data_IF_705732853736
#
_entry.id   IF_705732853736
#
_cell.length_a   1.000
_cell.length_b   1.000
_cell.length_c   1.000
_cell.angle_alpha   90.00
_cell.angle_beta   90.00
_cell.angle_gamma   90.00
#
_symmetry.space_group_name_H-M   'P 1'
#
loop_
_entity.id
_entity.type
_entity.pdbx_description
1 polymer ?
#
# COMPACT_ATOMS: atom_id res chain seq x y z
N UNK A 1 -18.90 -1.41 -9.41
CA UNK A 1 -19.01 -0.27 -8.09
C UNK A 1 -17.69 0.19 -7.84
N UNK A 2 -16.26 -0.99 -7.94
CA UNK A 2 -14.97 -0.23 -7.43
C UNK A 2 -15.03 0.86 -8.89
N UNK A 3 -15.36 0.44 -10.43
CA UNK A 3 -15.45 1.61 -11.15
C UNK A 3 -15.89 2.97 -10.87
N UNK A 4 -16.89 2.89 -10.64
CA UNK A 4 -17.74 3.90 -9.94
C UNK A 4 -16.89 5.22 -9.07
N UNK A 5 -16.29 4.16 -8.11
CA UNK A 5 -15.70 4.86 -7.31
C UNK A 5 -14.32 5.21 -7.65
N UNK A 6 -13.66 4.65 -8.34
CA UNK A 6 -12.34 5.55 -9.07
C UNK A 6 -12.72 6.37 -10.08
N UNK A 7 -13.91 6.52 -10.82
CA UNK A 7 -14.41 7.80 -11.78
C UNK A 7 -14.28 9.06 -10.82
N UNK A 8 -14.48 8.90 -9.18
CA UNK A 8 -14.08 10.18 -8.72
C UNK A 8 -12.87 11.00 -8.46
N UNK A 9 -11.78 9.91 -9.44
CA UNK A 9 -10.76 10.80 -9.38
C UNK A 9 -10.60 11.79 -10.51
N UNK A 10 -11.27 11.13 -11.50
CA UNK A 10 -10.84 11.33 -13.21
C UNK A 10 -10.70 13.33 -12.98
N UNK A 11 -9.65 13.20 -13.92
CA UNK A 11 -9.56 14.64 -14.17
C UNK A 11 -8.94 15.41 -12.62
N UNK A 12 -9.13 14.99 -11.58
CA UNK A 12 -8.08 15.92 -10.46
C UNK A 12 -6.76 15.56 -10.34
N UNK A 13 -5.97 16.73 -9.65
CA UNK A 13 -4.63 16.91 -9.79
C UNK A 13 -4.37 16.09 -8.57
N UNK A 14 -3.68 15.23 -8.23
CA UNK A 14 -2.92 14.26 -6.82
C UNK A 14 -1.42 14.32 -6.72
N UNK A 15 -1.41 15.17 -5.75
CA UNK A 15 -0.16 15.35 -5.18
C UNK A 15 -0.03 13.34 -4.47
N UNK A 16 1.21 13.30 -5.33
CA UNK A 16 2.28 11.93 -4.75
C UNK A 16 3.21 12.09 -3.77
N UNK A 17 3.79 12.24 -2.41
CA UNK A 17 4.60 12.12 -1.53
C UNK A 17 5.31 11.15 -1.63
N UNK A 18 6.35 10.80 -2.10
CA UNK A 18 7.02 8.97 -1.95
C UNK A 18 8.25 9.29 -3.29
N UNK A 19 8.86 8.15 -3.05
CA UNK A 19 10.13 8.02 -4.34
C UNK A 19 9.30 6.82 -5.08
N UNK A 20 9.65 6.81 -6.51
CA UNK A 20 8.88 6.46 -7.87
C UNK A 20 9.11 4.71 -7.52
N UNK A 21 9.24 4.03 -6.56
CA UNK A 21 9.08 2.76 -6.19
C UNK A 21 7.83 2.10 -5.66
N UNK A 22 7.86 0.77 -4.99
CA UNK A 22 7.02 0.10 -4.87
C UNK A 22 5.52 0.70 -4.62
N UNK A 23 4.46 1.21 -3.76
CA UNK A 23 3.15 1.44 -3.73
C UNK A 23 2.95 2.78 -4.73
N UNK A 24 4.15 3.23 -4.64
CA UNK A 24 3.81 5.17 -5.77
C UNK A 24 3.83 4.53 -7.00
N UNK A 25 4.42 3.50 -7.90
CA UNK A 25 4.87 3.18 -9.27
C UNK A 25 3.25 2.41 -9.46
N UNK A 26 2.36 1.70 -8.69
CA UNK A 26 0.93 1.48 -9.05
C UNK A 26 0.41 2.53 -8.77
N UNK A 27 0.08 3.06 -7.07
CA UNK A 27 -0.47 4.42 -7.54
C UNK A 27 -0.62 5.42 -8.67
N UNK A 28 0.22 5.61 -9.32
CA UNK A 28 0.96 6.69 -10.35
C UNK A 28 -0.19 5.85 -11.86
N UNK A 29 0.23 5.04 -11.44
CA UNK A 29 -0.10 3.84 -13.18
C UNK A 29 -1.74 4.12 -12.85
N UNK A 30 -2.37 3.33 -11.15
CA UNK A 30 -3.73 3.51 -11.41
C UNK A 30 -4.58 4.66 -11.66
N UNK A 31 -3.83 5.95 -11.37
CA UNK A 31 -4.16 7.33 -11.21
C UNK A 31 -4.19 7.69 -13.21
N UNK A 32 -3.27 7.63 -13.39
CA UNK A 32 -3.44 7.72 -14.96
C UNK A 32 -4.40 7.02 -16.40
N UNK A 33 -4.04 5.83 -15.52
CA UNK A 33 -5.61 4.66 -16.59
C UNK A 33 -6.64 5.37 -16.15
N UNK A 34 -7.47 6.24 -14.82
CA UNK A 34 -8.60 5.96 -14.21
C UNK A 34 -8.51 7.73 -15.46
N UNK A 35 -7.69 8.33 -16.09
CA UNK A 35 -7.66 9.81 -16.25
C UNK A 35 -7.56 11.16 -15.08
N UNK A 36 -6.57 10.66 -14.03
CA UNK A 36 -6.17 11.46 -13.25
C UNK A 36 -4.99 12.02 -13.42
N UNK A 37 -4.41 13.31 -12.90
CA UNK A 37 -3.00 13.80 -12.99
C UNK A 37 -2.45 13.40 -11.90
N UNK A 38 -1.58 12.93 -11.43
CA UNK A 38 -0.33 12.62 -11.20
C UNK A 38 0.68 13.20 -10.62
N UNK A 39 0.85 13.80 -10.21
CA UNK A 39 2.27 14.86 -9.54
C UNK A 39 2.99 14.48 -8.58
N UNK A 40 4.05 13.40 -8.74
CA UNK A 40 4.66 13.02 -7.93
C UNK A 40 6.26 14.12 -7.26
N UNK A 41 6.33 13.66 -6.00
CA UNK A 41 7.20 14.63 -5.57
C UNK A 41 8.27 13.52 -4.13
N UNK A 42 9.33 13.45 -4.17
CA UNK A 42 10.49 13.23 -3.52
C UNK A 42 9.62 13.18 -2.08
N UNK A 43 10.07 11.95 -1.15
CA UNK A 43 9.25 12.07 0.23
C UNK A 43 10.81 13.10 0.98
N UNK A 44 11.90 13.23 0.32
CA UNK A 44 12.50 14.14 0.55
C UNK A 44 12.77 15.74 0.08
N UNK A 45 11.83 15.77 -0.48
CA UNK A 45 11.25 17.35 -0.75
C UNK A 45 11.51 17.98 -0.01
N UNK A 46 12.09 19.77 0.57
CA UNK A 46 12.12 20.68 1.14
C UNK A 46 10.69 20.99 1.06
N UNK A 47 10.26 21.94 1.71
CA UNK A 47 8.93 22.73 2.33
C UNK A 47 8.51 23.49 1.04
N UNK A 48 9.81 24.25 0.18
CA UNK A 48 9.71 25.23 -0.80
C UNK A 48 8.76 23.88 -1.98
N UNK A 49 9.49 23.41 -1.81
CA UNK A 49 8.89 22.56 -3.07
C UNK A 49 7.75 21.52 -2.64
N UNK A 50 7.66 20.71 -2.15
CA UNK A 50 6.21 20.38 -1.17
C UNK A 50 4.93 21.86 -1.50
N UNK A 51 5.28 22.87 -1.36
CA UNK A 51 4.48 24.30 -1.02
C UNK A 51 4.68 24.37 -3.13
N UNK A 52 5.45 24.64 -3.63
CA UNK A 52 5.24 24.98 -5.24
C UNK A 52 4.35 23.82 -5.90
N UNK A 53 4.84 22.31 -5.29
CA UNK A 53 3.68 21.07 -6.08
C UNK A 53 2.58 21.55 -5.90
N UNK A 54 1.64 21.84 -4.74
CA UNK A 54 0.69 21.78 -4.05
C UNK A 54 -0.13 23.35 -4.33
N UNK A 55 0.79 24.63 -4.84
CA UNK A 55 -0.39 25.23 -5.19
C UNK A 55 0.28 25.42 -7.14
N UNK A 56 0.83 24.76 -7.80
CA UNK A 56 1.12 25.18 -9.05
C UNK A 56 0.36 24.66 -9.77
N UNK A 57 -1.48 24.49 -9.14
CA UNK A 57 -2.49 23.94 -9.53
C UNK A 57 -3.35 23.35 -8.89
N UNK A 58 -4.53 23.56 -8.83
CA UNK A 58 -6.15 23.41 -7.90
C UNK A 58 -5.33 21.76 -7.59
N UNK A 59 -4.56 21.10 -6.46
CA UNK A 59 -4.08 19.68 -5.91
C UNK A 59 -5.53 19.33 -5.18
N UNK A 60 -6.30 18.64 -5.66
CA UNK A 60 -7.38 18.02 -5.12
C UNK A 60 -7.26 16.73 -3.82
N UNK A 61 -5.99 16.27 -3.93
CA UNK A 61 -5.95 15.59 -3.03
C UNK A 61 -3.82 15.57 -2.87
N UNK A 62 -3.66 14.94 -1.94
CA UNK A 62 -2.40 14.72 -1.13
C UNK A 62 -2.23 13.08 -1.04
N UNK A 63 -1.55 12.63 -1.13
CA UNK A 63 -0.94 10.90 -0.88
C UNK A 63 0.20 10.68 -0.27
N UNK A 64 0.16 10.13 0.83
CA UNK A 64 1.13 9.75 1.37
C UNK A 64 1.36 7.91 0.98
N UNK A 65 1.74 7.37 0.12
CA UNK A 65 1.66 6.25 0.25
C UNK A 65 2.33 5.07 0.68
N UNK A 66 2.88 5.53 1.60
CA UNK A 66 3.76 4.49 2.77
C UNK A 66 4.68 5.41 3.74
N UNK A 67 5.39 4.64 4.43
CA UNK A 67 6.49 5.31 5.43
C UNK A 67 7.74 6.09 4.56
N UNK A 68 7.94 7.23 4.80
CA UNK A 68 9.45 7.74 4.08
C UNK A 68 10.67 6.86 4.67
N UNK A 69 11.02 6.44 3.42
CA UNK A 69 12.13 5.58 3.36
C UNK A 69 13.57 6.15 3.34
N UNK A 70 14.68 5.99 4.77
CA UNK A 70 15.96 6.08 3.95
C UNK A 70 15.77 7.78 5.13
N UNK A 71 14.91 7.93 5.95
CA UNK A 71 15.39 9.26 7.16
C UNK A 71 15.23 8.30 8.54
N UNK A 72 15.90 9.32 9.52
CA UNK A 72 15.77 8.98 10.74
C UNK A 72 14.53 9.14 11.22
N UNK A 73 13.89 8.24 12.23
CA UNK A 73 12.20 8.94 12.80
C UNK A 73 12.11 10.45 12.75
N UNK A 74 13.23 10.64 13.34
CA UNK A 74 12.92 12.62 13.77
C UNK A 74 12.78 13.29 12.32
N UNK A 75 13.54 13.16 11.32
CA UNK A 75 13.30 13.51 9.27
C UNK A 75 11.90 13.43 9.25
N UNK A 76 11.57 12.33 9.63
CA UNK A 76 10.19 11.71 9.24
C UNK A 76 9.49 11.88 9.70
N UNK A 77 8.87 12.53 10.99
CA UNK A 77 8.08 13.29 11.90
C UNK A 77 7.89 14.55 11.66
N UNK A 78 9.30 15.53 11.21
CA UNK A 78 9.00 16.61 10.76
C UNK A 78 8.61 16.84 9.50
N UNK A 79 8.86 16.16 8.11
CA UNK A 79 8.41 15.90 7.09
C UNK A 79 6.71 15.53 6.75
N UNK A 80 6.69 14.61 7.95
CA UNK A 80 5.15 14.67 7.99
C UNK A 80 4.03 15.96 8.76
N UNK A 81 4.59 16.82 9.44
CA UNK A 81 4.43 17.85 9.98
C UNK A 81 4.14 18.60 9.08
N UNK A 82 5.33 18.76 8.51
CA UNK A 82 5.57 20.05 7.76
C UNK A 82 4.79 19.67 5.97
N UNK A 83 4.04 18.48 5.60
CA UNK A 83 3.23 17.78 4.73
C UNK A 83 1.86 18.34 5.16
N UNK A 84 1.43 17.92 6.21
CA UNK A 84 0.08 18.70 7.02
C UNK A 84 0.13 20.09 6.64
N UNK A 85 1.02 21.17 7.30
CA UNK A 85 0.71 21.98 7.24
C UNK A 85 0.98 22.82 5.75
N UNK A 86 1.33 22.13 5.28
CA UNK A 86 1.50 22.54 3.61
C UNK A 86 0.26 22.34 3.16
N UNK A 87 -0.42 21.00 3.38
CA UNK A 87 -1.58 20.83 2.55
C UNK A 87 -2.61 21.88 3.21
N UNK A 88 -2.35 21.88 4.46
CA UNK A 88 -3.49 23.20 5.07
C UNK A 88 -3.60 24.19 3.92
N UNK A 89 -2.50 24.61 3.66
CA UNK A 89 -2.29 26.14 3.49
C UNK A 89 -2.64 26.50 2.32
N UNK A 90 -2.57 25.66 1.33
CA UNK A 90 -2.82 24.94 0.10
C UNK A 90 -4.23 24.92 -0.10
N UNK A 91 -4.85 24.97 1.08
CA UNK A 91 -6.26 24.16 0.84
C UNK A 91 -6.54 23.02 0.06
N UNK A 92 -6.04 22.13 0.12
CA UNK A 92 -6.38 21.16 -0.21
C UNK A 92 -7.09 20.25 0.45
N UNK A 93 -8.12 19.35 0.06
CA UNK A 93 -8.98 19.00 0.42
C UNK A 93 -9.42 17.64 0.95
N UNK A 94 -8.26 16.98 0.85
CA UNK A 94 -8.13 14.93 1.27
C UNK A 94 -6.35 15.03 1.52
N UNK A 95 -5.99 14.61 2.73
CA UNK A 95 -5.02 14.31 3.02
C UNK A 95 -5.39 12.32 3.01
N UNK A 96 -4.96 11.18 2.20
CA UNK A 96 -5.12 10.21 1.96
C UNK A 96 -3.00 9.76 2.25
N UNK A 97 -3.35 9.02 3.71
CA UNK A 97 -1.75 8.32 3.87
C UNK A 97 -2.30 6.55 4.00
N UNK A 98 -1.50 5.95 3.53
CA UNK A 98 -1.38 4.73 3.59
C UNK A 98 -0.42 4.14 4.61
N UNK A 99 -0.57 3.25 4.88
CA UNK A 99 0.18 2.80 6.10
C UNK A 99 0.29 1.15 6.43
N UNK A 100 1.82 0.42 7.11
CA UNK A 100 1.55 -1.28 7.16
C UNK A 100 0.78 -1.55 8.56
N UNK A 101 -0.13 -2.31 8.25
CA UNK A 101 -0.26 -3.23 9.63
C UNK A 101 0.57 -3.21 10.53
N UNK A 102 1.96 -3.16 10.84
CA UNK A 102 2.90 -3.73 11.71
C UNK A 102 2.84 -2.75 12.79
N UNK A 103 1.82 -1.31 12.83
CA UNK A 103 1.55 -0.37 14.10
C UNK A 103 0.54 -1.19 15.15
N UNK A 104 -0.24 -2.38 15.02
CA UNK A 104 -0.60 -3.25 16.11
C UNK A 104 0.35 -4.03 16.52
N UNK A 105 -0.47 -4.29 18.20
CA UNK A 105 0.57 -4.93 19.02
C UNK A 105 0.14 -6.31 19.10
N UNK A 106 -1.17 -6.41 18.64
CA UNK A 106 -1.69 -7.77 18.78
C UNK A 106 -1.41 -8.22 17.64
N UNK A 107 -1.49 -9.63 17.50
CA UNK A 107 -1.62 -10.79 16.44
C UNK A 107 -3.39 -11.02 16.49
N UNK A 108 -3.34 -11.71 15.26
CA UNK A 108 -4.63 -12.53 14.96
C UNK A 108 -5.03 -11.55 13.93
N UNK A 109 -6.53 -11.51 13.98
CA UNK A 109 -7.55 -10.47 13.16
C UNK A 109 -7.73 -9.44 14.23
N UNK A 110 -7.30 -8.41 13.78
CA UNK A 110 -7.56 -6.91 14.16
C UNK A 110 -8.20 -5.78 13.76
N UNK A 111 -9.42 -5.28 13.90
CA UNK A 111 -9.81 -4.06 13.33
C UNK A 111 -9.37 -2.63 13.55
N UNK A 112 -9.36 -1.74 13.65
CA UNK A 112 -9.20 -0.04 13.44
C UNK A 112 -8.73 0.39 14.91
N UNK A 113 -9.70 -0.50 16.02
CA UNK A 113 -9.44 -0.42 17.29
C UNK A 113 -8.34 -1.06 18.14
N UNK A 114 -7.52 -1.88 17.74
CA UNK A 114 -6.63 -2.50 18.05
C UNK A 114 -5.57 -2.11 18.33
N UNK A 115 -5.00 -2.09 19.52
CA UNK A 115 -3.96 -1.39 20.02
C UNK A 115 -2.44 -1.18 19.29
N UNK A 116 -2.28 -0.64 19.53
CA UNK A 116 -1.20 0.16 18.53
C UNK A 116 -0.01 0.48 19.25
N UNK A 117 1.31 0.09 18.53
CA UNK A 117 2.67 0.67 19.77
C UNK A 117 3.67 -0.33 18.59
N UNK A 118 3.25 -1.31 17.73
CA UNK A 118 4.01 -2.15 16.84
C UNK A 118 4.76 -3.47 17.86
N UNK A 119 5.43 -4.07 16.94
CA UNK A 119 6.01 -5.37 18.08
C UNK A 119 7.90 -5.15 17.45
N UNK A 120 8.22 -4.67 16.19
CA UNK A 120 9.12 -4.56 15.96
C UNK A 120 9.74 -2.98 15.83
N UNK A 121 10.89 -3.19 15.73
CA UNK A 121 11.28 -1.27 15.80
C UNK A 121 10.37 -0.61 14.84
N UNK A 122 10.83 -0.78 13.29
CA UNK A 122 9.91 -0.58 12.19
C UNK A 122 8.51 -0.08 12.67
N UNK A 123 7.79 -1.37 13.34
CA UNK A 123 5.96 -0.77 13.25
C UNK A 123 6.60 -0.16 15.14
N UNK A 124 6.95 0.05 15.86
CA UNK A 124 7.00 1.33 16.77
C UNK A 124 7.07 2.35 16.08
N UNK A 125 7.98 2.76 15.21
CA UNK A 125 8.39 4.26 14.20
C UNK A 125 7.40 4.23 13.18
N UNK A 126 6.49 3.01 12.66
CA UNK A 126 4.86 3.65 11.69
C UNK A 126 4.32 4.07 13.43
N UNK A 127 4.12 3.32 14.24
CA UNK A 127 2.93 3.73 14.69
C UNK A 127 3.46 5.36 15.76
N UNK A 128 4.30 5.81 15.84
CA UNK A 128 4.26 6.86 16.29
C UNK A 128 4.13 8.32 15.56
N UNK A 129 4.38 7.65 13.78
CA UNK A 129 4.03 8.90 12.32
C UNK A 129 2.88 8.54 12.41
N UNK A 130 2.14 7.31 12.36
CA UNK A 130 0.79 7.90 12.72
C UNK A 130 -0.09 8.46 13.70
N UNK A 131 0.27 8.18 14.77
CA UNK A 131 -0.11 9.08 15.68
C UNK A 131 0.46 10.40 15.48
N UNK A 132 1.33 11.05 15.67
CA UNK A 132 1.31 12.30 14.78
C UNK A 132 0.92 12.61 13.56
N UNK A 133 0.49 11.67 12.80
CA UNK A 133 -0.22 12.43 11.68
C UNK A 133 -1.77 12.79 12.26
N UNK A 134 -2.06 11.49 12.79
CA UNK A 134 -3.41 11.62 13.19
C UNK A 134 -3.67 12.90 14.28
N UNK A 135 -3.00 13.23 15.10
CA UNK A 135 -2.77 14.44 16.06
C UNK A 135 -2.79 16.16 15.11
N UNK A 136 -1.82 15.61 14.27
CA UNK A 136 -1.96 16.96 13.56
C UNK A 136 -2.54 17.20 12.86
N UNK A 137 -3.34 16.09 11.80
CA UNK A 137 -5.05 15.98 11.34
C UNK A 137 -5.92 16.76 12.25
N UNK A 138 -5.76 16.14 13.45
CA UNK A 138 -6.74 17.10 14.53
C UNK A 138 -6.90 18.28 14.91
N UNK A 139 -5.15 18.74 15.13
CA UNK A 139 -4.82 20.01 15.85
C UNK A 139 -4.71 20.97 14.53
N UNK A 140 -4.11 20.84 13.21
CA UNK A 140 -3.92 21.48 12.36
C UNK A 140 -5.17 21.39 11.35
N UNK A 141 -5.57 20.27 10.75
CA UNK A 141 -6.09 20.37 9.67
C UNK A 141 -7.90 20.36 10.46
N UNK A 142 -8.08 20.47 11.34
CA UNK A 142 -9.58 20.31 11.64
C UNK A 142 -10.32 19.99 10.37
N UNK A 143 -11.99 20.39 10.20
CA UNK A 143 -12.60 19.87 9.65
C UNK A 143 -12.42 20.37 7.65
N UNK A 144 -11.28 21.33 8.16
CA UNK A 144 -11.22 21.89 6.28
C UNK A 144 -10.49 20.93 5.75
N UNK A 145 -9.66 19.74 5.66
CA UNK A 145 -8.95 18.85 5.05
C UNK A 145 -9.41 17.67 5.54
N UNK A 146 -10.11 16.89 5.05
CA UNK A 146 -10.55 15.13 4.94
C UNK A 146 -9.40 14.82 5.44
N UNK A 147 -8.94 13.75 6.13
CA UNK A 147 -7.80 12.89 6.55
C UNK A 147 -8.28 11.67 6.92
N UNK A 148 -7.79 11.05 5.85
CA UNK A 148 -7.83 9.50 5.79
C UNK A 148 -6.56 8.50 5.87
N UNK A 149 -6.97 7.61 6.66
CA UNK A 149 -5.24 6.78 7.04
C UNK A 149 -5.86 4.96 6.89
N UNK A 150 -5.23 4.69 5.44
CA UNK A 150 -5.28 3.53 5.31
C UNK A 150 -4.53 2.50 5.88
N UNK A 151 -4.93 1.53 6.53
CA UNK A 151 -3.65 0.47 7.21
C UNK A 151 -3.72 -0.53 6.36
N UNK A 152 -2.72 -1.06 6.08
CA UNK A 152 -2.72 -2.16 4.94
C UNK A 152 -2.01 -3.09 5.50
N UNK A 153 -2.46 -4.49 5.30
CA UNK A 153 -1.29 -5.65 5.38
C UNK A 153 0.10 -5.50 4.31
N UNK A 154 1.09 -6.49 4.76
CA UNK A 154 2.38 -6.21 4.23
C UNK A 154 2.08 -6.95 3.06
N UNK A 155 2.62 -5.77 2.06
CA UNK A 155 2.76 -6.25 0.41
C UNK A 155 3.38 -6.94 0.39
N UNK A 156 3.66 -7.88 -0.97
CA UNK A 156 4.29 -9.13 -1.01
C UNK A 156 5.55 -8.97 -1.38
N UNK A 157 6.19 -9.35 -0.02
CA UNK A 157 7.28 -8.68 0.82
C UNK A 157 9.04 -9.31 -0.04
N UNK A 158 10.19 -9.06 0.32
CA UNK A 158 11.38 -9.48 -0.03
C UNK A 158 11.29 -11.28 -0.35
N UNK A 159 10.84 -11.86 0.57
CA UNK A 159 10.42 -13.11 0.43
C UNK A 159 10.02 -14.01 -0.62
N UNK A 160 8.49 -13.23 -0.88
CA UNK A 160 8.26 -13.44 -2.24
C UNK A 160 9.03 -13.19 -3.83
N UNK A 161 9.63 -11.67 -3.59
CA UNK A 161 10.71 -11.59 -4.67
C UNK A 161 11.47 -12.32 -4.63
N UNK A 162 12.14 -13.04 -3.77
CA UNK A 162 13.33 -13.93 -3.69
C UNK A 162 12.85 -15.32 -4.51
N UNK A 163 11.59 -15.66 -3.88
CA UNK A 163 11.01 -16.73 -4.80
C UNK A 163 10.87 -16.82 -6.24
N UNK A 164 10.30 -15.09 -6.78
CA UNK A 164 10.11 -14.97 -8.01
C UNK A 164 11.41 -14.99 -8.78
N UNK A 165 12.60 -14.38 -8.21
CA UNK A 165 13.94 -14.27 -8.30
C UNK A 165 14.58 -15.72 -8.78
N UNK A 166 13.95 -16.52 -7.69
CA UNK A 166 14.70 -18.19 -7.86
C UNK A 166 14.23 -19.23 -8.73
N UNK A 167 13.17 -18.96 -8.94
CA UNK A 167 12.19 -19.47 -10.08
C UNK A 167 12.72 -18.70 -11.96
N UNK A 168 12.74 -17.55 -11.98
CA UNK A 168 13.06 -17.25 -13.00
C UNK A 168 15.05 -17.14 -13.88
N UNK A 169 15.32 -17.53 -12.39
CA UNK A 169 17.25 -18.09 -12.55
C UNK A 169 17.17 -19.98 -12.70
N UNK A 170 15.97 -20.18 -12.50
CA UNK A 170 15.86 -22.05 -12.67
C UNK A 170 16.39 -22.62 -11.16
N UNK A 171 16.30 -21.88 -10.24
CA UNK A 171 17.06 -22.30 -8.84
C UNK A 171 15.65 -22.92 -8.43
N UNK A 172 16.15 -23.65 -7.02
CA UNK A 172 14.84 -23.79 -5.95
C UNK A 172 14.22 -22.59 -4.96
N UNK A 173 13.52 -22.89 -5.25
CA UNK A 173 12.65 -21.50 -3.94
C UNK A 173 12.72 -22.22 -2.42
N UNK A 174 13.99 -21.23 -2.03
CA UNK A 174 14.06 -21.45 -0.62
C UNK A 174 12.88 -20.60 0.60
N UNK A 175 12.47 -21.57 1.45
CA UNK A 175 11.22 -21.08 2.06
C UNK A 175 11.51 -20.94 3.62
N UNK A 176 11.76 -20.05 4.08
CA UNK A 176 11.45 -19.56 5.25
C UNK A 176 10.56 -19.59 6.60
N UNK A 177 10.32 -20.20 7.78
CA UNK A 177 9.44 -20.68 7.95
C UNK A 177 8.06 -21.49 7.40
N UNK A 178 8.13 -22.48 6.80
CA UNK A 178 7.40 -22.95 5.92
C UNK A 178 6.24 -23.35 6.52
N UNK A 179 5.62 -23.32 7.74
CA UNK A 179 4.11 -23.38 8.51
C UNK A 179 3.71 -22.26 8.45
N UNK A 180 4.42 -21.58 8.57
CA UNK A 180 3.57 -20.06 8.91
C UNK A 180 2.92 -19.04 8.18
N UNK A 181 2.10 -18.93 8.83
CA UNK A 181 0.74 -17.96 7.63
C UNK A 181 1.28 -16.82 7.04
N UNK A 182 1.32 -16.94 5.41
CA UNK A 182 1.59 -15.52 5.26
C UNK A 182 0.49 -14.69 5.06
N UNK A 183 0.49 -13.70 4.37
CA UNK A 183 -0.60 -12.53 3.77
C UNK A 183 -0.15 -12.01 2.20
N UNK A 184 -0.79 -12.77 1.46
CA UNK A 184 -0.40 -11.95 -0.28
C UNK A 184 -0.72 -11.32 -0.89
N UNK A 185 -1.15 -10.15 0.03
CA UNK A 185 -1.27 -8.89 -0.75
C UNK A 185 -0.58 -8.29 -1.92
N UNK A 186 -1.06 -8.22 -3.44
CA UNK A 186 -0.78 -7.61 -4.44
C UNK A 186 -1.14 -6.11 -3.97
N UNK A 187 0.43 -4.93 -4.37
CA UNK A 187 0.50 -3.42 -4.06
C UNK A 187 -1.08 -2.53 -5.05
N UNK A 188 -1.88 -3.65 -5.86
CA UNK A 188 -2.65 -3.10 -6.62
C UNK A 188 -3.76 -3.00 -5.85
N UNK A 189 -4.21 -3.75 -4.89
CA UNK A 189 -5.25 -3.86 -4.19
C UNK A 189 -5.16 -3.03 -3.58
N UNK A 190 -4.18 -3.12 -2.60
CA UNK A 190 -4.19 -2.22 -1.90
C UNK A 190 -4.44 -0.36 -2.17
N UNK A 191 -3.66 -0.02 -3.41
CA UNK A 191 -4.00 0.98 -4.24
C UNK A 191 -5.75 1.23 -4.62
N UNK A 192 -5.86 0.20 -4.92
CA UNK A 192 -7.30 0.72 -5.00
C UNK A 192 -8.43 0.88 -4.43
N UNK A 193 -7.98 -0.08 -3.21
CA UNK A 193 -8.70 0.13 -1.92
C UNK A 193 -8.46 1.53 -1.34
N UNK A 194 -7.41 2.00 -1.32
CA UNK A 194 -7.11 3.30 -0.87
C UNK A 194 -7.71 4.36 -1.45
N UNK A 195 -7.73 4.22 -2.71
CA UNK A 195 -8.41 4.83 -3.86
C UNK A 195 -9.80 5.42 -3.68
N UNK A 196 -10.19 3.64 -3.60
CA UNK A 196 -11.80 4.04 -3.32
C UNK A 196 -12.49 4.68 -2.01
N UNK A 197 -11.15 4.42 -0.97
CA UNK A 197 -11.84 5.17 0.27
C UNK A 197 -11.69 6.65 -0.10
N UNK A 198 -10.26 7.12 -0.85
CA UNK A 198 -10.16 8.49 -1.03
C UNK A 198 -11.62 9.36 -1.32
N UNK A 199 -12.16 8.58 -2.92
CA UNK A 199 -13.34 8.85 -3.14
C UNK A 199 -14.37 9.15 -2.57
N UNK A 200 -14.73 7.82 -1.70
CA UNK A 200 -15.68 8.30 -0.74
C UNK A 200 -15.49 9.49 0.30
N UNK A 201 -14.30 9.67 0.46
CA UNK A 201 -14.09 10.82 1.32
C UNK A 201 -14.71 12.50 0.66
N UNK A 202 -14.23 12.71 -0.84
CA UNK A 202 -14.24 13.37 -1.37
C UNK A 202 -16.36 13.48 -1.46
N UNK A 203 -16.88 12.46 -1.55
CA UNK A 203 -18.27 12.46 -1.80
C UNK A 203 -19.02 12.45 -1.02
N UNK A 204 -18.53 12.06 0.09
CA UNK A 204 -19.51 11.88 1.97
C UNK A 204 -18.69 13.13 2.87
N UNK A 205 -17.55 13.51 2.53
CA UNK A 205 -17.02 14.08 4.08
C UNK A 205 -16.40 13.46 4.70
N UNK A 206 -16.76 12.28 4.57
CA UNK A 206 -15.78 11.07 5.71
C UNK A 206 -14.42 11.45 5.34
N UNK A 207 -13.37 11.34 6.98
CA UNK A 207 -12.17 11.02 6.80
C UNK A 207 -12.51 9.96 8.79
N UNK A 208 -11.07 9.93 8.16
CA UNK A 208 -11.01 8.63 9.40
C UNK A 208 -10.07 7.27 9.39
N UNK A 209 -9.74 6.36 9.89
CA UNK A 209 -8.52 5.02 10.00
C UNK A 209 -9.63 3.79 9.44
N UNK A 210 -9.06 3.21 8.19
CA UNK A 210 -9.53 1.94 7.84
C UNK A 210 -8.58 0.76 7.65
N UNK A 211 -8.86 -0.23 7.75
CA UNK A 211 -8.08 -1.22 7.84
C UNK A 211 -8.41 -1.82 6.29
N UNK A 212 -7.57 -1.81 5.24
CA UNK A 212 -7.66 -2.67 4.20
C UNK A 212 -7.94 -4.36 4.39
N UNK A 213 -8.70 -4.92 4.77
CA UNK A 213 -8.46 -6.43 5.52
C UNK A 213 -8.14 -7.06 4.36
N UNK A 214 -7.57 -8.33 5.15
CA UNK A 214 -7.35 -9.36 4.18
C UNK A 214 -8.07 -10.68 4.16
N UNK A 215 -8.42 -10.49 2.92
CA UNK A 215 -9.45 -11.93 2.21
C UNK A 215 -8.66 -13.09 2.54
N UNK A 216 -9.68 -14.44 3.31
CA UNK A 216 -8.75 -15.90 3.49
C UNK A 216 -8.19 -16.28 2.26
N UNK A 217 -8.89 -15.95 0.92
CA UNK A 217 -7.95 -15.86 -0.25
C UNK A 217 -6.59 -15.36 -0.69
N UNK A 218 -6.33 -14.30 0.13
CA UNK A 218 -4.82 -13.88 0.08
C UNK A 218 -3.76 -13.98 1.62
N UNK A 219 -4.04 -15.96 1.96
CA UNK A 219 -4.20 -16.38 3.09
C UNK A 219 -3.67 -17.78 2.82
N UNK A 220 -2.37 -18.18 2.80
CA UNK A 220 -1.87 -19.16 3.06
C UNK A 220 -0.36 -19.31 4.12
N UNK A 221 0.12 -20.64 3.94
CA UNK A 221 1.54 -21.15 4.68
C UNK A 221 2.21 -20.56 3.32
N UNK A 222 3.72 -20.27 4.00
CA UNK A 222 4.64 -19.97 2.87
C UNK A 222 4.89 -21.30 2.22
N UNK A 223 5.42 -22.23 2.78
CA UNK A 223 4.94 -23.33 1.82
C UNK A 223 4.38 -23.73 0.70
N UNK A 224 3.12 -23.82 1.11
CA UNK A 224 1.91 -23.58 -0.13
C UNK A 224 1.82 -23.06 -0.76
N UNK A 225 2.27 -21.60 -0.70
CA UNK A 225 2.53 -20.68 -1.68
C UNK A 225 3.24 -20.51 -2.33
N UNK A 226 4.81 -20.98 -2.14
CA UNK A 226 5.74 -21.12 -2.95
C UNK A 226 5.59 -22.72 -3.47
N UNK A 227 5.35 -23.85 -2.88
CA UNK A 227 4.98 -24.96 -3.82
C UNK A 227 4.49 -24.48 -5.12
N UNK A 228 2.92 -23.91 -4.53
CA UNK A 228 2.08 -23.60 -6.16
C UNK A 228 3.18 -22.59 -7.38
N UNK A 229 3.22 -21.88 -6.48
CA UNK A 229 4.41 -20.97 -7.35
C UNK A 229 5.06 -21.71 -8.51
N UNK A 230 6.11 -22.46 -7.81
CA UNK A 230 6.89 -23.17 -8.49
C UNK A 230 6.39 -24.18 -9.56
N UNK A 231 5.25 -24.99 -8.90
CA UNK A 231 4.51 -26.11 -10.06
C UNK A 231 3.66 -25.40 -10.98
N UNK A 232 3.13 -24.33 -10.97
CA UNK A 232 2.65 -23.45 -12.37
C UNK A 232 3.41 -23.18 -12.63
N UNK A 233 4.54 -22.64 -13.19
CA UNK A 233 5.33 -22.05 -13.76
C UNK A 233 6.92 -22.79 -14.01
N UNK A 234 6.59 -24.17 -13.99
CA UNK A 234 7.46 -25.32 -14.16
C UNK A 234 9.15 -25.26 -13.34
N UNK A 235 8.78 -24.43 -12.15
CA UNK A 235 10.43 -24.23 -11.22
C UNK A 235 10.88 -25.83 -10.71
N UNK A 236 12.17 -25.38 -10.29
CA UNK A 236 12.58 -26.65 -9.82
C UNK A 236 12.49 -26.96 -8.25
N UNK A 237 11.52 -26.73 -8.03
CA UNK A 237 10.76 -27.06 -6.33
C UNK A 237 10.59 -26.54 -5.34
N UNK A 238 10.55 -26.34 -4.22
CA UNK A 238 10.53 -25.74 -2.86
C UNK A 238 11.85 -26.26 -1.95
N UNK A 239 12.66 -26.13 -1.27
CA UNK A 239 12.79 -26.40 0.08
C UNK A 239 12.98 -25.49 0.88
N UNK A 240 12.79 -26.53 2.22
CA UNK A 240 12.89 -25.70 3.27
C UNK A 240 13.91 -24.92 3.89
N UNK A 241 13.99 -23.57 4.62
CA UNK A 241 15.04 -23.47 5.01
C UNK A 241 15.04 -22.78 6.76
N UNK A 242 15.76 -23.59 7.46
CA UNK A 242 15.46 -23.37 8.96
C UNK A 242 16.02 -22.33 9.26
N UNK A 243 15.01 -21.49 9.73
CA UNK A 243 15.19 -20.42 10.91
C UNK A 243 15.51 -19.94 11.99
N UNK A 244 16.39 -19.94 12.96
CA UNK A 244 17.05 -19.90 14.00
C UNK A 244 16.15 -19.13 14.66
N UNK A 245 14.96 -18.13 14.42
CA UNK A 245 14.40 -17.45 15.14
C UNK A 245 12.71 -17.64 14.71
N UNK A 246 11.64 -17.50 15.85
CA UNK A 246 10.31 -17.08 15.94
C UNK A 246 9.60 -16.56 15.18
N UNK A 247 9.30 -16.57 13.72
CA UNK A 247 8.40 -15.43 13.40
C UNK A 247 6.91 -15.49 14.31
N UNK A 248 6.88 -13.86 14.21
CA UNK A 248 5.59 -13.52 15.07
C UNK A 248 4.70 -13.62 14.07
N UNK A 249 3.30 -14.14 14.81
CA UNK A 249 2.20 -14.75 14.26
C UNK A 249 1.65 -13.92 12.94
N UNK A 250 0.96 -13.82 11.88
CA UNK A 250 0.63 -13.39 10.70
C UNK A 250 -0.64 -12.31 11.58
N UNK A 251 -0.66 -11.03 10.79
CA UNK A 251 -1.35 -10.26 11.32
C UNK A 251 -2.65 -10.32 9.86
N UNK A 252 -3.92 -10.20 10.42
CA UNK A 252 -4.72 -10.54 9.73
C UNK A 252 -5.87 -9.35 10.03
N UNK A 253 -5.80 -7.95 8.99
CA UNK A 253 -6.80 -7.07 9.20
C UNK A 253 -8.50 -7.48 9.13
N UNK A 254 -8.69 -7.40 9.85
CA UNK A 254 -10.58 -6.87 9.64
C UNK A 254 -10.59 -5.65 9.07
N UNK A 255 -11.08 -5.66 7.76
CA UNK A 255 -11.35 -4.59 6.83
C UNK A 255 -12.87 -4.40 6.82
N UNK A 256 -14.00 -5.19 7.76
CA UNK A 256 -15.43 -4.55 7.43
C UNK A 256 -15.99 -3.43 7.05
N UNK A 257 -14.72 -2.40 8.01
CA UNK A 257 -15.55 -1.02 8.14
C UNK A 257 -15.32 0.04 6.82
N UNK A 258 -13.97 -0.46 6.05
CA UNK A 258 -13.73 0.18 4.82
C UNK A 258 -14.70 -0.81 3.72
N UNK A 259 -14.90 -2.23 4.00
CA UNK A 259 -15.74 -2.69 2.91
C UNK A 259 -17.03 -2.40 3.24
N UNK A 260 -17.89 -1.74 4.64
CA UNK A 260 -19.28 -1.53 4.56
C UNK A 260 -19.40 0.57 4.11
N UNK A 261 -18.07 1.06 4.09
CA UNK A 261 -18.43 1.84 3.66
C UNK A 261 -18.26 2.17 1.93
N UNK A 262 -17.39 1.66 1.36
CA UNK A 262 -17.25 1.88 0.30
C UNK A 262 -17.09 0.45 -0.64
N UNK A 263 -17.09 -0.57 -0.09
CA UNK A 263 -17.09 -1.99 -0.69
C UNK A 263 -15.66 -2.36 -0.94
N UNK A 264 -14.57 -1.59 -0.51
CA UNK A 264 -13.09 -1.78 -0.51
C UNK A 264 -12.83 -3.63 0.23
N UNK A 265 -12.17 -3.45 -0.81
CA UNK A 265 -11.74 -5.36 -0.41
C UNK A 265 -10.51 -5.72 -1.19
N UNK A 266 -9.75 -6.37 -1.10
CA UNK A 266 -8.48 -7.00 -1.85
C UNK A 266 -9.56 -8.30 -2.72
N UNK A 267 -9.06 -8.29 -4.03
CA UNK A 267 -9.18 -8.98 -5.48
C UNK A 267 -8.86 -10.22 -5.24
N UNK A 268 -7.52 -9.99 -5.31
CA UNK A 268 -6.49 -11.29 -5.83
C UNK A 268 -6.06 -11.80 -4.80
N UNK A 269 -6.31 -13.03 -5.36
CA UNK A 269 -6.24 -14.32 -4.31
C UNK A 269 -4.04 -14.64 -4.34
N UNK A 270 -3.97 -15.38 -3.93
CA UNK A 270 -2.58 -15.89 -3.49
C UNK A 270 -1.51 -16.08 -4.67
N UNK A 271 -2.59 -16.94 -5.11
CA UNK A 271 -1.85 -17.00 -7.11
C UNK A 271 -1.72 -16.26 -8.09
N UNK A 272 -3.01 -15.76 -8.18
CA UNK A 272 -2.96 -14.29 -9.07
C UNK A 272 -1.77 -13.00 -8.72
N UNK A 273 -2.14 -12.58 -7.25
CA UNK A 273 -0.65 -12.42 -6.35
C UNK A 273 0.54 -12.28 -6.42
N UNK A 274 0.89 -13.60 -6.48
CA UNK A 274 2.28 -14.21 -7.13
C UNK A 274 2.49 -14.09 -8.62
N UNK A 275 1.94 -14.32 -9.27
CA UNK A 275 1.66 -14.25 -10.95
C UNK A 275 2.07 -12.78 -11.28
N UNK A 276 1.04 -12.47 -10.76
CA UNK A 276 1.71 -10.39 -11.16
C UNK A 276 2.80 -9.72 -10.69
N UNK A 277 3.54 -9.98 -9.15
CA UNK A 277 4.50 -10.12 -8.88
C UNK A 277 5.92 -10.36 -9.50
N UNK A 278 5.59 -11.71 -10.14
CA UNK A 278 6.41 -12.98 -10.90
C UNK A 278 6.76 -12.17 -12.69
N UNK A 279 5.64 -11.53 -12.96
CA UNK A 279 5.67 -11.14 -14.64
C UNK A 279 6.50 -9.45 -14.13
N UNK A 280 6.46 -8.82 -13.13
CA UNK A 280 6.59 -7.48 -12.95
C UNK A 280 8.30 -7.94 -12.45
N UNK A 281 8.80 -8.95 -11.86
CA UNK A 281 10.25 -9.65 -11.25
C UNK A 281 10.43 -9.47 -13.03
N UNK A 282 9.86 -10.73 -13.57
CA UNK A 282 10.62 -10.71 -15.16
C UNK A 282 10.85 -9.43 -16.17
N UNK A 283 10.01 -8.37 -15.88
CA UNK A 283 9.64 -7.06 -16.62
C UNK A 283 11.12 -6.27 -16.10
N UNK A 284 10.89 -6.32 -14.52
CA UNK A 284 12.45 -5.46 -14.29
C UNK A 284 13.88 -6.05 -14.78
N UNK A 285 14.20 -7.43 -15.13
CA UNK A 285 15.32 -7.64 -15.32
C UNK A 285 15.26 -7.58 -17.03
N UNK A 286 14.67 -7.55 -17.60
CA UNK A 286 14.46 -6.80 -19.17
C UNK A 286 14.43 -5.09 -19.23
N UNK A 287 14.43 -4.62 -18.15
CA UNK A 287 14.55 -3.31 -18.00
C UNK A 287 13.05 -2.29 -18.75
N UNK A 288 12.28 -3.06 -18.37
CA UNK A 288 10.46 -2.90 -18.45
C UNK A 288 9.71 -3.00 -17.80
N UNK A 289 10.52 -2.32 -16.08
CA UNK A 289 9.50 -2.45 -15.50
C UNK A 289 8.17 -1.80 -15.50
N UNK A 290 8.56 -0.74 -15.58
CA UNK A 290 7.29 0.73 -15.85
C UNK A 290 6.14 0.40 -16.92
N UNK A 291 6.59 -0.46 -18.01
CA UNK A 291 5.80 -1.23 -19.03
C UNK A 291 4.99 -2.32 -18.25
N UNK A 292 6.01 -2.99 -17.67
CA UNK A 292 5.01 -3.97 -17.15
C UNK A 292 4.04 -3.65 -15.73
N UNK A 293 4.19 -2.79 -14.67
CA UNK A 293 3.08 -1.82 -14.41
C UNK A 293 2.10 -1.62 -14.50
N UNK A 294 2.47 -0.68 -15.95
CA UNK A 294 1.26 -0.55 -16.55
C UNK A 294 0.03 -1.25 -17.21
N UNK A 295 0.93 -2.07 -17.79
CA UNK A 295 0.13 -3.44 -18.47
C UNK A 295 -0.66 -4.06 -17.11
N UNK A 296 0.25 -4.74 -16.28
CA UNK A 296 -0.65 -5.42 -14.96
C UNK A 296 -2.00 -4.49 -14.23
N UNK A 297 -1.73 -2.84 -14.42
CA UNK A 297 -2.31 -2.26 -13.69
C UNK A 297 -3.98 -2.08 -14.92
N UNK A 298 -3.37 -2.22 -15.78
CA UNK A 298 -4.84 -2.09 -17.35
C UNK A 298 -5.81 -3.09 -17.07
N UNK A 299 -4.80 -4.60 -16.98
CA UNK A 299 -5.20 -5.85 -17.34
C UNK A 299 -6.65 -6.12 -15.47
N UNK A 300 -5.56 -5.63 -14.15
CA UNK A 300 -6.64 -5.57 -13.27
C UNK A 300 -7.78 -4.31 -13.10
N UNK A 301 -7.74 -3.24 -13.69
CA UNK A 301 -8.80 -2.38 -13.87
C UNK A 301 -9.91 -3.35 -14.66
N UNK A 302 -9.38 -3.96 -16.26
CA UNK A 302 -10.35 -4.07 -17.25
C UNK A 302 -11.05 -5.38 -16.29
N UNK A 303 -10.54 -6.36 -15.77
CA UNK A 303 -10.92 -7.47 -14.73
C UNK A 303 -11.97 -7.00 -13.63
N UNK A 304 -12.05 -5.61 -13.17
CA UNK A 304 -12.91 -4.96 -12.35
C UNK A 304 -14.31 -4.51 -12.98
N UNK A 305 -14.04 -4.78 -14.50
CA UNK A 305 -15.39 -4.05 -15.29
C UNK A 305 -16.23 -5.33 -15.35
N UNK A 306 -15.72 -6.22 -15.77
CA UNK A 306 -16.54 -7.77 -15.75
C UNK A 306 -17.44 -8.09 -14.06
#
# INVERSE_FOLDING_TARGET
MLEAMLEGWRGKRVLIVGDRGGLCAFLIAVLDEIGARPVCVSDRADAQTLCRALTAGRVSAAILPGEMTGRSLPERLEATLTLTREVREAGVPLLLAMSDAAVYRGGGRVNEAGEIGGRTRDGMEASILQTALLGAARGLLGDAVRTMLVRHAPVLGEDCAAWCDALLEGRTIRVRHPAARGVFVHPLDIVCCGLTLGARAFQCGEGGVYNIGTDERSVGTRQSAARRLAMRHGGAGTAQEEAEDGEPPAQLLDGSAARRLCGAACRLDVDQALDLLLEQRRAARAGQEEAAIRRVTRTYLEGCRA
#
